data_IF_037171567872
#
_entry.id   IF_037171567872
#
_cell.length_a   1.000
_cell.length_b   1.000
_cell.length_c   1.000
_cell.angle_alpha   90.00
_cell.angle_beta   90.00
_cell.angle_gamma   90.00
#
_symmetry.space_group_name_H-M   'P 1'
#
loop_
_entity.id
_entity.type
_entity.pdbx_description
1 polymer ?
#
# COMPACT_ATOMS: atom_id res chain seq x y z
N UNK A 1 15.82 -2.59 -12.53
CA UNK A 1 13.65 -2.22 -11.91
C UNK A 1 13.56 -1.01 -12.29
N UNK A 2 12.28 -0.52 -13.22
CA UNK A 2 11.47 0.49 -13.48
C UNK A 2 11.11 1.39 -12.06
N UNK A 3 11.74 2.73 -12.23
CA UNK A 3 11.15 3.52 -11.25
C UNK A 3 9.75 3.56 -10.28
N UNK A 4 8.85 3.44 -11.14
CA UNK A 4 7.67 3.23 -10.66
C UNK A 4 7.01 2.05 -10.04
N UNK A 5 8.15 1.40 -10.10
CA UNK A 5 8.32 -0.52 -9.30
C UNK A 5 9.47 -0.23 -8.04
N UNK A 6 10.33 0.55 -7.93
CA UNK A 6 10.82 0.89 -7.15
C UNK A 6 10.21 1.20 -5.44
N UNK A 7 10.67 0.43 -4.22
CA UNK A 7 10.34 0.66 -3.40
C UNK A 7 10.60 2.34 -2.73
N UNK A 8 9.51 3.19 -2.30
CA UNK A 8 9.62 4.12 -1.74
C UNK A 8 10.64 4.31 -0.79
N UNK A 9 11.19 3.94 0.18
CA UNK A 9 12.28 3.69 0.90
C UNK A 9 13.63 3.83 0.38
N UNK A 10 13.64 3.41 -1.18
CA UNK A 10 14.65 3.49 -2.09
C UNK A 10 14.87 4.72 -2.87
N UNK A 11 13.80 5.20 -3.42
CA UNK A 11 13.75 6.37 -3.80
C UNK A 11 13.43 7.52 -3.45
N UNK A 12 12.59 7.76 -2.62
CA UNK A 12 12.31 8.99 -1.87
C UNK A 12 12.96 9.24 -0.97
N UNK A 13 13.21 10.84 -0.31
CA UNK A 13 13.42 11.35 0.56
C UNK A 13 12.45 11.11 2.01
N UNK A 14 11.69 9.83 2.03
CA UNK A 14 10.57 10.02 2.93
C UNK A 14 11.10 10.09 4.57
N UNK A 15 12.26 10.12 4.82
CA UNK A 15 12.72 10.12 5.74
C UNK A 15 13.29 11.79 6.53
N UNK A 16 13.54 12.40 5.11
CA UNK A 16 14.24 13.77 5.11
C UNK A 16 12.87 14.79 5.45
N UNK A 17 11.80 14.64 4.96
CA UNK A 17 10.63 15.06 5.13
C UNK A 17 9.69 14.83 6.30
N UNK A 18 9.62 15.99 6.80
CA UNK A 18 8.72 15.64 8.04
C UNK A 18 6.71 16.08 7.42
N UNK A 19 6.24 14.85 6.95
CA UNK A 19 4.76 14.95 6.65
C UNK A 19 4.07 15.10 7.90
N UNK A 20 3.03 16.26 7.76
CA UNK A 20 2.08 16.21 8.23
C UNK A 20 1.03 15.88 8.03
N UNK A 21 0.60 15.44 7.12
CA UNK A 21 -0.33 14.13 6.69
C UNK A 21 0.37 12.97 5.70
N UNK A 22 0.12 12.32 5.79
CA UNK A 22 -0.19 10.69 4.82
C UNK A 22 -1.25 10.48 4.75
N UNK A 23 -2.08 10.14 4.00
CA UNK A 23 -3.21 9.42 3.13
C UNK A 23 -2.91 8.07 2.39
N UNK A 24 -4.03 7.44 2.55
CA UNK A 24 -4.25 6.05 1.65
C UNK A 24 -5.32 6.20 0.25
N UNK A 25 -5.39 5.16 -0.19
CA UNK A 25 -5.93 5.25 -1.52
C UNK A 25 -7.58 4.67 -0.97
N UNK A 26 -7.21 3.35 -0.25
CA UNK A 26 -8.22 2.80 0.37
C UNK A 26 -9.76 3.75 1.24
N UNK A 27 -8.95 4.74 1.88
CA UNK A 27 -9.63 5.29 2.78
C UNK A 27 -9.59 6.85 1.86
N UNK A 28 -9.51 7.06 1.07
CA UNK A 28 -9.41 8.16 0.33
C UNK A 28 -10.25 9.17 0.85
N UNK A 29 -11.71 9.27 0.97
CA UNK A 29 -12.67 9.82 0.64
C UNK A 29 -12.67 10.51 2.21
N UNK A 30 -12.13 9.78 3.24
CA UNK A 30 -11.99 9.83 4.36
C UNK A 30 -10.83 10.49 4.97
N UNK A 31 -9.51 10.32 4.34
CA UNK A 31 -8.44 10.99 4.88
C UNK A 31 -8.47 12.05 4.04
N UNK A 32 -8.86 12.51 3.12
CA UNK A 32 -8.84 13.39 2.13
C UNK A 32 -10.07 14.74 3.15
N UNK A 33 -11.27 14.04 2.87
CA UNK A 33 -11.96 14.84 3.59
C UNK A 33 -11.53 15.53 5.70
N UNK A 34 -10.42 14.53 6.12
CA UNK A 34 -9.98 15.12 7.30
C UNK A 34 -8.87 16.10 6.93
N UNK A 35 -7.99 15.70 5.43
CA UNK A 35 -7.23 17.00 5.16
C UNK A 35 -7.50 18.03 5.40
N UNK A 36 -8.85 18.39 4.17
CA UNK A 36 -9.50 19.55 4.22
C UNK A 36 -9.74 20.46 5.20
N UNK A 37 -10.30 19.59 6.45
CA UNK A 37 -10.78 19.51 7.75
C UNK A 37 -9.57 20.29 8.24
N UNK A 38 -8.50 19.98 8.35
CA UNK A 38 -7.33 19.96 9.37
C UNK A 38 -7.02 21.18 8.90
N UNK A 39 -6.93 21.99 7.65
CA UNK A 39 -6.17 23.05 6.91
C UNK A 39 -7.23 24.14 6.52
N UNK A 40 -8.85 23.93 6.64
CA UNK A 40 -9.34 24.43 7.03
C UNK A 40 -10.03 25.12 5.66
N UNK A 41 -9.78 23.90 4.91
CA UNK A 41 -10.15 24.41 3.20
C UNK A 41 -11.56 24.11 3.18
N UNK A 42 -12.31 25.06 2.84
CA UNK A 42 -13.75 24.93 2.49
C UNK A 42 -14.39 25.04 1.20
N UNK A 43 -13.18 25.52 0.32
CA UNK A 43 -13.73 25.58 -1.37
C UNK A 43 -13.53 24.30 -2.31
N UNK A 44 -13.32 23.35 -1.58
CA UNK A 44 -13.08 22.08 -2.38
C UNK A 44 -14.08 20.95 -2.53
N UNK A 45 -14.96 21.04 -3.77
CA UNK A 45 -15.53 19.77 -4.04
C UNK A 45 -15.20 18.55 -4.40
N UNK A 46 -15.43 17.62 -3.49
CA UNK A 46 -14.77 16.36 -3.45
C UNK A 46 -15.44 15.40 -4.79
N UNK A 47 -16.83 15.81 -5.74
CA UNK A 47 -17.39 15.25 -6.55
C UNK A 47 -17.11 16.11 -8.04
N UNK A 48 -15.91 16.67 -8.40
CA UNK A 48 -15.71 16.92 -9.51
C UNK A 48 -14.52 16.15 -9.73
N UNK A 49 -14.74 14.88 -9.30
CA UNK A 49 -13.78 13.94 -9.57
C UNK A 49 -14.19 13.50 -11.01
N UNK A 50 -13.59 14.10 -12.13
CA UNK A 50 -13.28 13.19 -13.30
C UNK A 50 -12.35 11.96 -13.53
N UNK A 51 -12.53 11.38 -12.99
CA UNK A 51 -11.51 10.15 -13.36
C UNK A 51 -12.72 8.32 -12.77
N UNK A 52 -12.60 7.73 -13.19
CA UNK A 52 -13.27 6.48 -12.69
C UNK A 52 -13.46 6.29 -11.03
N UNK A 53 -14.75 6.11 -11.10
CA UNK A 53 -15.30 6.02 -9.77
C UNK A 53 -14.50 5.07 -9.15
N UNK A 54 -13.23 5.25 -8.54
CA UNK A 54 -12.62 4.29 -7.99
C UNK A 54 -13.09 3.44 -7.17
N UNK A 55 -13.21 2.12 -7.68
CA UNK A 55 -14.19 0.75 -7.29
C UNK A 55 -14.28 0.40 -8.35
N UNK A 56 -13.00 -0.14 -9.33
CA UNK A 56 -12.94 -1.28 -9.78
C UNK A 56 -11.96 -2.01 -8.61
N UNK A 57 -12.81 -2.80 -7.68
CA UNK A 57 -12.12 -4.17 -7.25
C UNK A 57 -11.57 -4.88 -7.73
N UNK A 58 -10.44 -4.42 -8.34
CA UNK A 58 -9.20 -5.26 -8.87
C UNK A 58 -9.17 -6.12 -7.87
N UNK A 59 -9.51 -7.57 -8.39
CA UNK A 59 -9.56 -8.79 -7.72
C UNK A 59 -8.01 -9.13 -7.49
N UNK A 60 -7.34 -8.22 -7.17
CA UNK A 60 -5.73 -8.69 -6.57
C UNK A 60 -5.33 -9.94 -6.63
N UNK A 61 -6.43 -10.34 -5.57
CA UNK A 61 -6.53 -12.34 -5.33
C UNK A 61 -6.02 -13.14 -6.50
N UNK A 62 -6.99 -12.90 -7.34
CA UNK A 62 -7.05 -13.77 -9.04
C UNK A 62 -5.44 -13.20 -9.52
N UNK A 63 -4.94 -12.23 -9.12
CA UNK A 63 -3.37 -12.12 -9.83
C UNK A 63 -2.43 -13.12 -8.94
N UNK A 64 -2.80 -12.79 -7.55
CA UNK A 64 -1.61 -13.44 -6.19
C UNK A 64 -2.15 -14.93 -6.35
N UNK A 65 -3.04 -15.61 -7.39
CA UNK A 65 -3.24 -17.00 -7.44
C UNK A 65 -1.99 -17.19 -8.65
N UNK A 66 -2.08 -16.83 -9.43
CA UNK A 66 -0.75 -17.08 -10.58
C UNK A 66 0.77 -16.51 -10.09
N UNK A 67 0.78 -16.15 -8.75
CA UNK A 67 2.38 -16.31 -8.40
C UNK A 67 2.49 -17.46 -7.62
N UNK A 68 3.67 -18.16 -8.02
CA UNK A 68 4.49 -18.62 -6.97
C UNK A 68 4.54 -18.04 -5.51
N UNK A 69 4.83 -19.05 -4.31
CA UNK A 69 5.03 -18.17 -3.64
C UNK A 69 6.20 -17.91 -3.28
N UNK A 70 7.47 -18.57 -3.45
CA UNK A 70 8.54 -17.62 -3.66
C UNK A 70 8.91 -16.42 -4.27
N UNK A 71 8.17 -16.49 -5.02
CA UNK A 71 8.35 -14.93 -5.81
C UNK A 71 7.13 -13.97 -4.91
N UNK A 72 6.09 -14.82 -4.22
CA UNK A 72 5.69 -13.73 -3.37
C UNK A 72 6.25 -13.58 -2.03
N UNK A 73 7.05 -13.96 -1.33
CA UNK A 73 7.93 -14.45 -0.80
C UNK A 73 8.72 -12.98 -1.19
N UNK A 74 9.55 -13.01 -2.36
CA UNK A 74 10.47 -12.05 -2.59
C UNK A 74 9.52 -10.35 -2.63
N UNK A 75 8.85 -10.75 -3.52
CA UNK A 75 8.00 -9.42 -3.09
C UNK A 75 7.09 -8.89 -2.02
N UNK A 76 6.92 -9.19 -1.18
CA UNK A 76 7.00 -8.96 0.64
C UNK A 76 8.15 -8.63 0.97
N UNK A 77 8.87 -9.44 0.97
CA UNK A 77 10.52 -9.01 1.27
C UNK A 77 11.29 -7.47 0.25
N UNK A 78 10.88 -7.38 -0.72
CA UNK A 78 11.51 -6.22 -1.74
C UNK A 78 10.74 -4.90 -0.94
N UNK A 79 9.31 -5.24 -0.73
CA UNK A 79 8.50 -3.73 0.62
C UNK A 79 8.60 -3.94 1.43
N UNK A 80 9.08 -4.65 2.33
CA UNK A 80 8.87 -5.01 3.69
C UNK A 80 9.01 -3.47 4.73
N UNK A 81 10.24 -2.30 4.32
CA UNK A 81 10.36 -1.26 4.55
C UNK A 81 9.69 -0.54 4.59
N UNK A 82 8.60 -0.34 3.39
CA UNK A 82 7.71 0.55 2.84
C UNK A 82 6.57 0.06 3.90
N UNK A 83 6.10 -1.38 4.15
CA UNK A 83 5.07 -1.86 4.62
C UNK A 83 5.01 -1.21 6.11
N UNK A 84 5.97 -1.25 6.80
CA UNK A 84 6.41 -0.72 7.97
C UNK A 84 6.32 0.86 7.72
N UNK A 85 7.11 1.51 6.91
CA UNK A 85 6.43 3.02 7.12
C UNK A 85 5.56 3.67 7.31
N UNK A 86 4.94 2.85 6.14
CA UNK A 86 3.53 3.60 5.76
C UNK A 86 2.44 2.82 6.51
N UNK A 87 2.50 1.93 7.56
CA UNK A 87 1.86 0.77 8.44
C UNK A 87 0.66 -0.34 7.70
N UNK A 88 1.49 -0.48 6.55
CA UNK A 88 -0.10 -1.55 6.08
C UNK A 88 1.04 -2.85 6.69
N UNK A 89 0.13 -3.65 6.29
CA UNK A 89 0.38 -5.23 6.82
C UNK A 89 -0.06 -5.90 5.42
N UNK A 90 0.60 -7.01 5.63
CA UNK A 90 0.14 -8.09 4.64
C UNK A 90 -1.39 -8.85 4.49
N UNK A 91 -1.75 -8.61 3.57
CA UNK A 91 -3.24 -9.17 3.80
C UNK A 91 -3.24 -10.62 4.23
N UNK A 92 -4.36 -10.59 4.85
CA UNK A 92 -4.60 -12.73 5.43
C UNK A 92 -4.36 -13.72 4.55
N UNK A 93 -5.30 -13.34 3.49
CA UNK A 93 -5.47 -13.97 2.05
C UNK A 93 -4.32 -14.51 1.46
N UNK A 94 -3.08 -13.47 1.62
CA UNK A 94 -1.38 -13.91 1.16
C UNK A 94 -0.80 -14.30 2.35
N UNK A 95 -0.93 -14.15 3.59
CA UNK A 95 -0.60 -14.58 5.16
C UNK A 95 -1.06 -16.20 4.74
N UNK A 96 -1.95 -16.45 4.59
CA UNK A 96 -2.48 -17.82 4.75
C UNK A 96 -3.00 -18.81 3.90
N UNK A 97 -1.97 -18.40 3.06
CA UNK A 97 -1.59 -19.36 1.83
C UNK A 97 -0.48 -20.60 2.61
N UNK A 98 -1.03 -21.72 3.15
CA UNK A 98 -0.49 -22.66 3.56
C UNK A 98 1.37 -23.07 3.59
N UNK A 99 1.68 -23.00 2.51
CA UNK A 99 3.15 -23.04 1.69
C UNK A 99 4.02 -21.78 1.91
N UNK A 100 3.18 -20.47 2.19
CA UNK A 100 4.65 -19.34 2.57
C UNK A 100 4.95 -19.51 3.79
N UNK A 101 4.30 -19.82 4.75
CA UNK A 101 4.65 -19.77 6.29
C UNK A 101 6.19 -20.90 6.10
N UNK A 102 6.26 -21.71 5.09
CA UNK A 102 7.32 -22.39 4.52
C UNK A 102 8.40 -21.92 4.16
N UNK A 103 8.05 -21.07 2.93
CA UNK A 103 8.69 -20.46 2.28
C UNK A 103 9.60 -18.83 2.98
N UNK A 104 8.57 -18.52 3.53
CA UNK A 104 8.84 -17.06 3.65
C UNK A 104 9.22 -16.74 5.50
N UNK A 105 10.54 -17.19 5.76
CA UNK A 105 10.93 -17.47 7.01
C UNK A 105 10.72 -16.28 7.80
N UNK A 106 10.97 -14.97 7.36
CA UNK A 106 10.94 -13.75 7.92
C UNK A 106 9.38 -13.26 8.52
N UNK A 107 8.22 -13.80 7.37
CA UNK A 107 7.12 -13.71 8.10
C UNK A 107 6.71 -14.15 9.48
N UNK A 108 7.49 -15.35 10.09
CA UNK A 108 7.79 -15.75 11.70
C UNK A 108 8.07 -14.99 12.47
N UNK A 109 8.87 -13.98 12.06
CA UNK A 109 9.63 -12.73 13.04
C UNK A 109 8.91 -11.15 13.20
N UNK A 110 7.73 -11.15 12.79
CA UNK A 110 6.93 -10.39 12.98
C UNK A 110 5.75 -10.12 14.13
#
# INVERSE_FOLDING_TARGET
MNYHWQPYSTICQVCKFQYNFVGKYESFNEDFSRFLKHFNITNWNIEKRNGPSGLQKWDYQKYYTTLSDDLICQLIRLYNDDFRLFKYKVHDYIVNRTSLFQNCYFLKTS
#
